data_IF_148839280544
#
_entry.id   IF_148839280544
#
_cell.length_a   1.000
_cell.length_b   1.000
_cell.length_c   1.000
_cell.angle_alpha   90.00
_cell.angle_beta   90.00
_cell.angle_gamma   90.00
#
_symmetry.space_group_name_H-M   'P 1'
#
loop_
_entity.id
_entity.type
_entity.pdbx_description
1 polymer ?
#
# COMPACT_ATOMS: atom_id res chain seq x y z
N UNK A 1 20.42 -6.78 11.17
CA UNK A 1 20.23 -6.17 12.57
C UNK A 1 18.84 -5.21 12.55
N UNK A 2 17.87 -5.25 13.59
CA UNK A 2 16.31 -5.28 13.37
C UNK A 2 16.47 -3.69 13.72
N UNK A 3 16.49 -3.08 12.55
CA UNK A 3 16.52 -1.10 12.81
C UNK A 3 15.05 -0.76 12.85
N UNK A 4 14.06 -1.17 13.00
CA UNK A 4 12.98 -0.62 13.33
C UNK A 4 12.82 0.06 14.94
N UNK A 5 13.39 -0.07 15.94
CA UNK A 5 13.54 0.59 17.11
C UNK A 5 14.70 1.64 17.08
N UNK A 6 15.41 1.96 15.66
CA UNK A 6 16.55 2.86 15.93
C UNK A 6 15.60 3.86 15.21
N UNK A 7 14.62 3.31 13.89
CA UNK A 7 13.67 4.13 13.35
C UNK A 7 12.44 5.04 14.41
N UNK A 8 12.14 4.06 15.04
CA UNK A 8 11.38 4.64 15.84
C UNK A 8 11.99 5.50 17.48
N UNK A 9 12.81 5.39 17.73
CA UNK A 9 13.14 6.49 18.27
C UNK A 9 13.91 7.65 17.48
N UNK A 10 14.42 7.45 16.25
CA UNK A 10 14.53 8.52 15.67
C UNK A 10 13.36 9.44 14.97
N UNK A 11 12.40 8.62 14.79
CA UNK A 11 11.16 9.67 14.36
C UNK A 11 10.32 9.77 15.51
N UNK A 12 10.54 9.21 16.90
CA UNK A 12 10.17 9.93 18.49
C UNK A 12 11.07 11.48 18.60
N UNK A 13 11.87 11.36 18.07
CA UNK A 13 13.03 12.43 18.31
C UNK A 13 12.42 13.57 17.15
N UNK A 14 12.78 13.42 16.51
CA UNK A 14 12.42 14.57 15.28
C UNK A 14 11.00 15.13 15.13
N UNK A 15 10.27 14.14 15.76
CA UNK A 15 8.65 14.20 15.36
C UNK A 15 8.50 15.21 16.92
N UNK A 16 9.40 14.98 17.89
CA UNK A 16 8.90 15.77 19.00
C UNK A 16 7.71 14.84 20.11
N UNK A 17 7.65 13.39 19.44
CA UNK A 17 6.20 12.93 19.99
C UNK A 17 6.73 11.47 21.29
N UNK A 18 6.11 11.10 22.10
CA UNK A 18 6.21 9.61 22.57
C UNK A 18 6.62 8.44 21.90
N UNK A 19 7.25 8.32 21.84
CA UNK A 19 7.58 6.74 20.99
C UNK A 19 6.45 5.78 21.11
N UNK A 20 5.25 5.70 22.06
CA UNK A 20 4.22 4.93 21.81
C UNK A 20 3.11 5.69 20.87
N UNK A 21 3.13 7.06 20.74
CA UNK A 21 2.76 7.78 20.07
C UNK A 21 2.62 7.76 18.20
N UNK A 22 4.52 7.39 18.38
CA UNK A 22 4.65 7.11 17.29
C UNK A 22 4.53 5.73 16.57
N UNK A 23 4.56 4.57 17.66
CA UNK A 23 3.95 3.55 17.27
C UNK A 23 2.43 3.29 17.03
N UNK A 24 1.81 4.30 17.77
CA UNK A 24 0.35 3.63 17.50
C UNK A 24 0.12 4.62 16.04
N UNK A 25 0.75 5.47 15.61
CA UNK A 25 0.88 6.01 14.33
C UNK A 25 1.15 5.36 12.85
N UNK A 26 2.25 4.69 13.25
CA UNK A 26 2.64 3.30 12.67
C UNK A 26 1.89 2.25 12.56
N UNK A 27 1.50 1.92 13.59
CA UNK A 27 0.06 0.81 13.32
C UNK A 27 -0.97 0.89 12.53
N UNK A 28 -1.51 2.44 13.23
CA UNK A 28 -2.53 2.85 12.15
C UNK A 28 -2.14 3.00 10.70
N UNK A 29 -1.31 3.80 10.21
CA UNK A 29 -0.66 3.91 8.62
C UNK A 29 -0.47 2.17 8.19
N UNK A 30 -0.10 1.34 8.85
CA UNK A 30 0.09 -0.02 8.63
C UNK A 30 -0.94 -0.57 8.33
N UNK A 31 -1.81 -0.88 9.22
CA UNK A 31 -3.05 -1.26 9.17
C UNK A 31 -4.20 -0.30 7.67
N UNK A 32 -4.10 0.82 7.67
CA UNK A 32 -4.83 1.31 6.81
C UNK A 32 -3.80 0.62 5.34
N UNK A 33 -2.74 0.78 5.03
CA UNK A 33 -2.05 0.07 3.90
C UNK A 33 -2.52 -0.87 3.76
N UNK A 34 -2.36 -2.09 4.14
CA UNK A 34 -2.58 -3.69 4.44
C UNK A 34 -4.15 -3.62 3.82
N UNK A 35 -4.71 -3.36 4.65
CA UNK A 35 -6.61 -2.80 3.93
C UNK A 35 -6.62 -2.44 2.23
N UNK A 36 -5.71 -1.04 2.22
CA UNK A 36 -5.80 -0.47 0.63
C UNK A 36 -5.28 -1.93 -0.40
N UNK A 37 -4.11 -2.42 0.57
CA UNK A 37 -3.64 -3.57 -0.76
C UNK A 37 -4.34 -4.85 -1.14
N UNK A 38 -5.49 -4.98 -0.28
CA UNK A 38 -6.12 -6.24 0.05
C UNK A 38 -7.05 -6.04 -0.74
N UNK A 39 -7.63 -4.58 -0.21
CA UNK A 39 -9.22 -4.67 -1.89
C UNK A 39 -8.55 -4.53 -3.07
N UNK A 40 -6.99 -3.49 -3.20
CA UNK A 40 -6.65 -3.35 -4.78
C UNK A 40 -6.19 -4.99 -5.57
N UNK A 41 -5.98 -6.12 -4.35
CA UNK A 41 -5.78 -7.23 -4.81
C UNK A 41 -7.23 -8.01 -5.53
N UNK A 42 -8.15 -7.47 -4.71
CA UNK A 42 -9.29 -8.29 -5.07
C UNK A 42 -9.79 -7.87 -5.92
N UNK A 43 -9.77 -6.89 -6.17
CA UNK A 43 -9.88 -5.43 -7.39
C UNK A 43 -9.36 -6.41 -8.90
N UNK A 44 -8.05 -6.68 -8.87
CA UNK A 44 -7.09 -6.56 -10.01
C UNK A 44 -7.26 -8.14 -10.07
N UNK A 45 -8.00 -8.90 -9.29
CA UNK A 45 -8.61 -10.54 -9.73
C UNK A 45 -9.90 -10.57 -10.04
N UNK A 46 -10.34 -9.31 -10.60
CA UNK A 46 -11.86 -9.48 -10.69
C UNK A 46 -13.24 -10.26 -9.52
N UNK A 47 -12.37 -10.03 -8.50
CA UNK A 47 -13.60 -10.52 -7.06
C UNK A 47 -14.40 -9.11 -6.83
N UNK A 48 -13.93 -7.87 -7.14
CA UNK A 48 -15.13 -6.87 -7.13
C UNK A 48 -14.75 -5.78 -7.99
N UNK A 49 -16.02 -5.26 -7.84
CA UNK A 49 -16.23 -4.30 -8.93
C UNK A 49 -15.15 -2.57 -9.06
N UNK A 50 -15.00 -2.29 -9.74
CA UNK A 50 -14.22 -1.00 -9.83
C UNK A 50 -14.71 0.01 -9.10
N UNK A 51 -16.04 0.09 -9.32
CA UNK A 51 -16.94 0.99 -8.72
C UNK A 51 -17.06 0.88 -6.84
N UNK A 52 -16.97 -0.37 -6.37
CA UNK A 52 -16.70 -1.06 -5.22
C UNK A 52 -15.10 -1.06 -4.83
N UNK A 53 -14.31 -0.81 -5.29
CA UNK A 53 -12.72 -0.49 -5.42
C UNK A 53 -12.83 1.06 -4.94
N UNK A 54 -13.31 1.52 -5.89
CA UNK A 54 -13.44 2.96 -6.03
C UNK A 54 -13.66 3.82 -4.83
N UNK A 55 -15.12 3.22 -4.39
CA UNK A 55 -15.68 3.33 -3.17
C UNK A 55 -15.16 3.41 -2.01
N UNK A 56 -14.31 2.51 -1.59
CA UNK A 56 -13.20 1.44 -0.48
C UNK A 56 -12.42 2.39 -0.42
N UNK A 57 -11.24 2.24 -1.36
CA UNK A 57 -10.25 3.08 -1.29
C UNK A 57 -10.18 4.17 -2.10
N UNK A 58 -10.91 5.35 -2.79
CA UNK A 58 -10.69 5.54 -3.19
C UNK A 58 -9.94 5.77 -4.93
N UNK A 59 -10.79 6.67 -6.07
CA UNK A 59 -10.13 6.79 -7.65
C UNK A 59 -8.70 6.74 -7.63
N UNK A 60 -7.74 7.53 -7.00
CA UNK A 60 -6.51 7.76 -7.62
C UNK A 60 -5.63 6.24 -6.93
N UNK A 61 -6.09 5.41 -5.94
CA UNK A 61 -5.43 4.18 -5.83
C UNK A 61 -5.86 3.21 -6.72
N UNK A 62 -7.36 3.09 -7.31
CA UNK A 62 -7.60 1.84 -8.41
C UNK A 62 -7.07 2.41 -9.95
N UNK A 63 -6.76 3.60 -10.19
CA UNK A 63 -6.09 4.08 -11.37
C UNK A 63 -4.78 3.91 -11.41
N UNK A 64 -4.19 3.97 -10.38
CA UNK A 64 -2.51 3.74 -10.08
C UNK A 64 -2.52 1.83 -9.91
N UNK A 65 -3.07 1.23 -9.14
CA UNK A 65 -3.08 -0.28 -9.33
C UNK A 65 -3.61 -0.66 -10.53
N UNK A 66 -4.06 0.01 -11.94
CA UNK A 66 -4.12 -0.59 -12.92
C UNK A 66 -3.19 -0.29 -13.76
N UNK A 67 -2.80 1.28 -13.78
CA UNK A 67 -1.33 1.10 -14.43
C UNK A 67 -0.23 0.57 -13.74
N UNK A 68 -0.21 0.16 -12.94
CA UNK A 68 1.24 -0.53 -12.41
C UNK A 68 0.56 -2.26 -13.21
N UNK A 69 -0.64 -2.76 -12.97
CA UNK A 69 -0.56 -4.10 -13.46
C UNK A 69 -0.78 -3.98 -15.24
N UNK A 70 -1.32 -3.07 -15.86
CA UNK A 70 -0.75 -2.88 -17.13
C UNK A 70 1.09 -3.06 -17.62
N UNK A 71 1.68 -2.09 -17.03
CA UNK A 71 3.34 -2.57 -16.86
C UNK A 71 3.59 -3.50 -16.49
N UNK A 72 3.39 -3.95 -15.34
CA UNK A 72 3.82 -5.59 -15.11
C UNK A 72 3.22 -7.05 -16.13
N UNK A 73 2.33 -6.94 -16.71
CA UNK A 73 1.81 -7.61 -17.66
C UNK A 73 3.02 -6.95 -19.07
N UNK A 74 2.74 -5.73 -19.24
CA UNK A 74 4.14 -5.17 -20.75
C UNK A 74 5.12 -5.97 -20.51
N UNK A 75 5.74 -5.92 -19.17
CA UNK A 75 6.79 -6.89 -18.92
C UNK A 75 6.96 -7.96 -18.80
N UNK A 76 5.78 -8.29 -18.68
CA UNK A 76 5.90 -10.37 -18.74
C UNK A 76 5.56 -10.56 -19.91
N UNK A 77 4.93 -10.11 -20.73
CA UNK A 77 4.70 -10.09 -22.20
C UNK A 77 5.96 -9.99 -23.34
N UNK A 78 6.89 -8.48 -22.68
CA UNK A 78 8.45 -8.63 -23.31
C UNK A 78 9.16 -10.15 -22.93
N UNK A 79 9.18 -10.11 -21.73
CA UNK A 79 9.99 -11.52 -21.21
C UNK A 79 9.64 -12.80 -21.93
N UNK A 80 8.59 -12.72 -22.19
CA UNK A 80 7.98 -13.87 -23.03
C UNK A 80 8.12 -14.23 -24.45
N UNK A 81 8.62 -12.98 -25.14
CA UNK A 81 8.60 -12.98 -26.40
C UNK A 81 7.73 -12.99 -27.63
N UNK A 82 6.09 -12.92 -26.99
CA UNK A 82 5.17 -13.26 -27.62
C UNK A 82 4.71 -11.65 -27.85
#
# INVERSE_FOLDING_TARGET
MDNTLTYLETLARETHKAESEVMTMAFQVGVRQLWREHILGQYLRHQISRDEAIQTVGIDWVELAERQHTAMMEDLTWAMGT
#
